data_IF_954275809051
#
_entry.id   IF_954275809051
#
_cell.length_a   1.000
_cell.length_b   1.000
_cell.length_c   1.000
_cell.angle_alpha   90.00
_cell.angle_beta   90.00
_cell.angle_gamma   90.00
#
_symmetry.space_group_name_H-M   'P 1'
#
loop_
_entity.id
_entity.type
_entity.pdbx_description
1 polymer ?
#
# COMPACT_ATOMS: atom_id res chain seq x y z
N UNK A 1 -15.97 0.88 6.28
CA UNK A 1 -14.66 -0.58 6.44
C UNK A 1 -13.85 -0.44 5.32
N UNK A 2 -12.53 -0.12 6.03
CA UNK A 2 -11.72 -1.03 4.44
C UNK A 2 -10.91 -1.74 5.46
N UNK A 3 -9.93 -3.22 4.84
CA UNK A 3 -8.92 -3.53 4.89
C UNK A 3 -7.85 -3.09 4.80
N UNK A 4 -7.17 -2.76 5.61
CA UNK A 4 -5.76 -2.16 5.64
C UNK A 4 -4.64 -2.81 5.75
N UNK A 5 -3.86 -4.19 5.14
CA UNK A 5 -2.86 -4.73 5.07
C UNK A 5 -1.62 -4.36 5.39
N UNK A 6 -0.87 -3.65 6.16
CA UNK A 6 0.29 -3.21 6.29
C UNK A 6 1.61 -4.46 6.29
N UNK A 7 2.39 -4.04 5.26
CA UNK A 7 3.59 -4.95 5.01
C UNK A 7 4.84 -4.35 4.97
N UNK A 8 5.14 -4.95 6.73
CA UNK A 8 6.37 -3.87 7.35
C UNK A 8 7.90 -4.82 7.59
N UNK A 9 8.64 -3.88 7.68
CA UNK A 9 9.83 -4.74 7.19
C UNK A 9 11.06 -3.31 7.22
N UNK A 10 12.14 -3.93 7.66
CA UNK A 10 13.22 -3.19 7.03
C UNK A 10 14.04 -3.02 5.83
N UNK A 11 14.70 -1.92 5.18
CA UNK A 11 14.84 -1.20 3.75
C UNK A 11 15.87 -3.00 3.26
N UNK A 12 15.27 -3.78 1.92
CA UNK A 12 15.44 -4.73 1.28
C UNK A 12 14.82 -6.01 2.07
N UNK A 13 14.12 -5.93 3.07
CA UNK A 13 13.08 -6.84 3.48
C UNK A 13 12.06 -7.82 2.53
N UNK A 14 12.01 -7.37 1.60
CA UNK A 14 10.85 -8.08 0.50
C UNK A 14 9.89 -7.38 0.25
N UNK A 15 9.42 -6.13 0.91
CA UNK A 15 8.09 -5.74 0.95
C UNK A 15 7.54 -5.20 -0.56
N UNK A 16 8.42 -4.76 -1.70
CA UNK A 16 7.89 -3.95 -2.51
C UNK A 16 7.62 -5.71 -4.02
N UNK A 17 8.27 -6.86 -3.21
CA UNK A 17 8.00 -7.94 -3.75
C UNK A 17 6.81 -8.87 -3.86
N UNK A 18 6.62 -8.50 -2.16
CA UNK A 18 5.29 -9.06 -1.46
C UNK A 18 4.08 -8.38 -2.23
N UNK A 19 4.26 -7.05 -2.09
CA UNK A 19 2.98 -5.97 -2.97
C UNK A 19 3.10 -6.60 -4.88
N UNK A 20 3.87 -6.64 -5.57
CA UNK A 20 3.98 -7.27 -6.78
C UNK A 20 3.73 -8.40 -7.06
N UNK A 21 3.85 -9.50 -6.00
CA UNK A 21 3.32 -10.66 -5.47
C UNK A 21 1.85 -10.83 -5.68
N UNK A 22 1.63 -10.04 -4.24
CA UNK A 22 -0.08 -10.03 -4.36
C UNK A 22 -1.10 -9.06 -5.37
N UNK A 23 -0.06 -8.43 -5.81
CA UNK A 23 -0.95 -7.55 -7.38
C UNK A 23 -1.35 -8.69 -8.45
N UNK A 24 -0.09 -9.39 -8.73
CA UNK A 24 0.07 -10.64 -9.77
C UNK A 24 -1.25 -11.97 -9.65
N UNK A 25 -1.30 -12.16 -7.93
CA UNK A 25 -2.21 -13.06 -7.24
C UNK A 25 -3.74 -12.46 -7.62
N UNK A 26 -3.61 -11.21 -7.57
CA UNK A 26 -5.08 -10.85 -7.56
C UNK A 26 -5.44 -10.41 -8.98
N UNK A 27 -4.15 -10.33 -9.92
CA UNK A 27 -4.68 -10.09 -11.56
C UNK A 27 -5.00 -11.76 -11.41
N UNK A 28 -4.68 -12.72 -11.25
CA UNK A 28 -4.85 -14.14 -11.44
C UNK A 28 -6.17 -14.64 -11.41
N UNK A 29 -6.60 -13.85 -10.22
CA UNK A 29 -8.13 -14.39 -9.49
C UNK A 29 -9.07 -13.42 -10.15
N UNK A 30 -8.78 -13.09 -11.57
CA UNK A 30 -9.39 -11.92 -12.72
C UNK A 30 -9.80 -10.60 -11.96
N UNK A 31 -9.11 -10.02 -11.07
CA UNK A 31 -9.18 -8.54 -10.67
C UNK A 31 -8.36 -7.78 -11.89
N UNK A 32 -9.05 -6.33 -12.47
CA UNK A 32 -8.50 -5.89 -13.28
C UNK A 32 -7.63 -4.40 -13.23
N UNK A 33 -6.25 -4.04 -13.68
CA UNK A 33 -5.70 -2.54 -13.22
C UNK A 33 -7.00 -1.49 -13.93
N UNK A 34 -7.13 -0.37 -13.15
CA UNK A 34 -7.86 0.42 -13.63
C UNK A 34 -7.58 1.73 -13.18
N UNK A 35 -6.24 1.91 -12.78
CA UNK A 35 -5.43 3.16 -12.89
C UNK A 35 -3.90 2.42 -12.03
N UNK A 36 -2.84 3.17 -12.44
CA UNK A 36 -1.78 3.42 -11.72
C UNK A 36 -0.69 4.28 -11.79
N UNK A 37 0.48 4.55 -10.73
CA UNK A 37 1.64 5.46 -10.75
C UNK A 37 2.94 4.83 -10.50
N UNK A 38 3.74 4.62 -11.58
CA UNK A 38 5.52 4.73 -11.03
C UNK A 38 5.27 2.74 -11.72
N UNK A 39 4.64 2.33 -12.28
CA UNK A 39 4.17 0.88 -12.85
C UNK A 39 6.09 0.69 -13.10
N UNK A 40 6.77 0.79 -13.42
CA UNK A 40 7.91 0.29 -13.94
C UNK A 40 8.93 0.68 -12.56
N UNK A 41 8.60 1.55 -11.59
CA UNK A 41 9.36 1.53 -10.37
C UNK A 41 9.44 0.81 -9.61
N UNK A 42 10.27 -0.40 -9.40
CA UNK A 42 9.53 -1.54 -8.39
C UNK A 42 9.86 -0.96 -6.96
N UNK A 43 9.91 0.30 -6.59
CA UNK A 43 10.13 0.27 -4.96
C UNK A 43 9.16 1.51 -4.56
N UNK A 44 8.75 1.80 -5.68
CA UNK A 44 7.41 3.00 -5.87
C UNK A 44 6.47 2.90 -6.74
N UNK A 45 5.94 2.05 -6.84
CA UNK A 45 4.59 1.69 -8.01
C UNK A 45 3.59 1.75 -6.74
N UNK A 46 2.25 2.09 -7.72
CA UNK A 46 1.12 2.33 -7.31
C UNK A 46 -0.14 1.89 -8.00
N UNK A 47 -0.61 0.79 -7.79
CA UNK A 47 -1.84 0.43 -8.67
C UNK A 47 -2.70 0.26 -7.72
N UNK A 48 -4.35 0.67 -8.50
CA UNK A 48 -5.79 0.22 -8.42
C UNK A 48 -5.96 -0.56 -8.87
N UNK A 49 -6.18 -1.59 -8.35
CA UNK A 49 -7.37 -2.91 -9.27
C UNK A 49 -8.67 -2.81 -8.81
N UNK A 50 -9.50 -3.62 -9.68
CA UNK A 50 -10.74 -3.58 -9.47
C UNK A 50 -11.31 -5.21 -9.73
N UNK A 51 -11.84 -5.23 -8.35
CA UNK A 51 -12.46 -6.84 -8.77
C UNK A 51 -13.48 -7.22 -9.85
N UNK A 52 -14.12 -8.58 -10.16
CA UNK A 52 -15.43 -8.85 -10.87
C UNK A 52 -16.81 -8.25 -10.45
N UNK A 53 -16.31 -8.36 -9.12
CA UNK A 53 -17.64 -7.66 -8.15
C UNK A 53 -17.43 -5.99 -7.95
N UNK A 54 -16.89 -5.55 -8.54
CA UNK A 54 -16.61 -4.44 -8.50
C UNK A 54 -16.08 -3.81 -6.98
N UNK A 55 -15.60 -4.01 -6.07
CA UNK A 55 -14.48 -3.82 -5.22
C UNK A 55 -13.58 -3.43 -5.34
N UNK A 56 -12.57 -2.39 -5.38
CA UNK A 56 -11.40 -1.33 -5.43
C UNK A 56 -10.26 -2.12 -4.34
N UNK A 57 -9.23 -2.20 -4.88
CA UNK A 57 -8.07 -2.66 -3.88
C UNK A 57 -6.86 -1.60 -4.09
N UNK A 58 -6.26 -0.98 -3.51
CA UNK A 58 -5.09 -0.21 -3.70
C UNK A 58 -3.68 -0.62 -3.28
N UNK A 59 -2.79 -0.88 -4.33
CA UNK A 59 -1.19 -1.41 -3.39
C UNK A 59 0.02 -0.43 -3.86
N UNK A 60 0.23 -0.13 -2.61
CA UNK A 60 1.48 0.63 -2.27
C UNK A 60 3.17 -0.08 -2.33
N UNK A 61 3.76 0.00 -3.32
CA UNK A 61 5.39 -0.53 -3.24
C UNK A 61 6.37 0.30 -2.71
N UNK A 62 5.90 1.39 -2.32
CA UNK A 62 6.90 2.23 -1.63
C UNK A 62 6.85 3.30 -0.72
N UNK A 63 7.53 3.18 0.25
CA UNK A 63 7.65 3.70 1.98
C UNK A 63 8.63 4.49 2.11
N UNK A 64 10.10 4.41 1.67
CA UNK A 64 11.48 4.86 1.78
C UNK A 64 11.56 6.42 1.85
N UNK A 65 10.88 7.17 1.66
CA UNK A 65 10.94 8.70 1.83
C UNK A 65 9.65 9.34 1.98
N UNK A 66 9.84 10.46 2.55
CA UNK A 66 8.45 11.84 2.78
C UNK A 66 7.68 11.63 1.26
N UNK A 67 8.17 11.79 0.64
CA UNK A 67 7.76 12.38 -0.82
C UNK A 67 6.55 11.44 -1.33
N UNK A 68 7.15 9.87 -1.74
CA UNK A 68 6.75 8.67 -2.01
C UNK A 68 5.85 8.30 -0.88
N UNK A 69 5.83 8.83 0.45
CA UNK A 69 4.26 8.37 1.44
C UNK A 69 3.14 9.18 0.51
N UNK A 70 3.99 10.84 0.37
CA UNK A 70 2.95 11.84 0.05
C UNK A 70 2.10 11.94 -1.31
N UNK A 71 2.58 10.83 -2.10
CA UNK A 71 2.38 10.74 -3.17
C UNK A 71 1.72 9.81 -3.36
N UNK A 72 1.74 8.57 -2.38
CA UNK A 72 0.79 8.01 -2.07
C UNK A 72 -0.63 7.95 -1.66
N UNK A 73 -0.60 9.37 -0.60
CA UNK A 73 -1.39 9.89 0.15
C UNK A 73 -2.52 10.82 -1.10
N UNK A 74 -1.85 11.37 -1.82
CA UNK A 74 -2.57 12.00 -3.25
C UNK A 74 -3.36 11.27 -4.28
N UNK A 75 -2.81 9.65 -4.56
CA UNK A 75 -3.50 8.84 -5.17
C UNK A 75 -4.22 8.16 -4.74
N UNK A 76 -4.36 7.64 -2.38
CA UNK A 76 -5.48 7.31 -2.04
C UNK A 76 -7.24 8.44 -2.51
N UNK A 77 -6.61 9.88 -2.46
CA UNK A 77 -7.41 10.73 -2.36
C UNK A 77 -8.06 10.67 -3.94
N UNK A 78 -7.66 10.18 -5.14
CA UNK A 78 -7.91 9.56 -5.84
C UNK A 78 -9.10 8.71 -6.35
N UNK A 79 -8.70 7.78 -5.24
CA UNK A 79 -9.45 6.44 -5.49
C UNK A 79 -9.97 5.81 -3.85
N UNK A 80 -11.02 7.03 -3.68
CA UNK A 80 -12.03 7.09 -1.93
C UNK A 80 -12.48 5.70 -2.29
N UNK A 81 -12.94 5.50 -2.64
CA UNK A 81 -13.58 3.79 -2.79
C UNK A 81 -13.02 2.77 -2.68
N UNK A 82 -11.88 2.93 -2.30
CA UNK A 82 -11.07 1.97 -2.45
C UNK A 82 -11.01 1.06 -0.95
N UNK A 83 -11.86 -0.47 -0.62
CA UNK A 83 -12.02 -0.90 0.46
C UNK A 83 -11.08 -1.96 1.06
N UNK A 84 -9.71 -2.19 -0.08
CA UNK A 84 -8.43 -2.99 0.33
C UNK A 84 -7.13 -2.16 0.59
N UNK A 85 -6.73 -2.36 0.96
CA UNK A 85 -5.47 -1.28 0.84
C UNK A 85 -4.16 -2.10 1.55
N UNK A 86 -3.27 -2.16 0.52
CA UNK A 86 -1.92 -2.95 0.55
C UNK A 86 -0.69 -2.14 0.39
N UNK A 87 -0.13 -2.04 2.06
CA UNK A 87 0.98 -0.81 1.91
C UNK A 87 2.47 -1.50 2.31
N UNK A 88 3.73 -1.01 2.00
CA UNK A 88 5.24 -1.21 2.34
C UNK A 88 4.94 -0.21 3.29
N UNK A 89 5.38 -0.78 4.74
CA UNK A 89 5.34 0.40 5.31
C UNK A 89 6.95 0.21 6.36
N UNK A 90 7.34 1.28 7.24
CA UNK A 90 8.83 1.30 7.80
C UNK A 90 8.37 0.16 8.86
N UNK A 91 9.63 -0.73 10.03
CA UNK A 91 9.20 -0.42 11.00
C UNK A 91 10.12 0.32 12.70
N UNK A 92 9.24 0.64 13.24
CA UNK A 92 9.78 1.68 14.07
C UNK A 92 10.27 1.39 15.05
N UNK A 93 11.83 0.85 14.71
CA UNK A 93 13.12 0.55 15.12
C UNK A 93 14.15 1.57 15.23
N UNK A 94 13.81 2.73 14.17
CA UNK A 94 14.51 3.92 14.84
C UNK A 94 13.84 5.16 14.83
N UNK A 95 14.62 6.45 14.58
CA UNK A 95 14.15 7.54 14.97
C UNK A 95 12.85 7.82 13.52
N UNK A 96 14.50 7.69 12.56
CA UNK A 96 13.71 7.78 11.16
C UNK A 96 12.68 6.86 10.77
N UNK A 97 12.97 5.60 10.82
CA UNK A 97 11.91 4.65 10.54
C UNK A 97 10.64 4.68 11.00
N UNK A 98 10.96 5.51 12.33
CA UNK A 98 9.56 5.84 12.95
C UNK A 98 8.93 6.84 12.47
N UNK A 99 9.43 8.22 11.74
CA UNK A 99 8.45 9.28 11.23
C UNK A 99 8.13 8.94 10.09
N UNK A 100 8.44 7.42 9.44
CA UNK A 100 8.50 7.49 7.65
C UNK A 100 7.09 6.52 8.20
N UNK A 101 7.01 5.35 9.59
CA UNK A 101 5.85 5.04 9.58
C UNK A 101 4.55 5.76 9.91
N UNK A 102 5.10 6.26 11.09
CA UNK A 102 4.14 7.68 11.62
C UNK A 102 3.47 8.23 10.50
N UNK A 103 4.13 8.72 9.18
CA UNK A 103 3.05 9.86 7.96
C UNK A 103 2.60 8.65 7.75
N UNK A 104 3.07 6.92 6.93
CA UNK A 104 2.16 6.26 6.35
C UNK A 104 0.90 6.24 7.29
N UNK A 105 0.53 6.10 8.82
CA UNK A 105 -0.39 5.81 9.31
C UNK A 105 -0.97 7.25 9.26
N UNK A 106 -0.57 8.30 9.04
CA UNK A 106 -1.26 9.41 8.81
C UNK A 106 -2.17 9.77 7.50
N UNK A 107 -1.12 9.12 6.41
CA UNK A 107 -1.70 9.21 5.25
C UNK A 107 -2.75 8.29 5.00
N UNK A 108 -2.54 7.29 5.08
CA UNK A 108 -3.77 6.40 5.31
C UNK A 108 -4.97 6.53 6.41
N UNK A 109 -5.00 7.22 7.18
CA UNK A 109 -5.96 8.05 7.96
C UNK A 109 -7.25 7.09 8.14
N UNK A 110 -6.62 5.66 8.93
CA UNK A 110 -7.24 4.70 9.54
C UNK A 110 -8.29 5.49 10.59
N UNK A 111 -9.20 4.91 10.16
CA UNK A 111 -10.38 5.13 10.84
C UNK A 111 -11.14 3.84 12.06
N UNK A 112 -11.87 4.13 13.16
CA UNK A 112 -12.16 2.95 13.87
C UNK A 112 -12.37 1.59 13.43
N UNK A 113 -13.57 1.94 12.64
CA UNK A 113 -13.81 0.61 11.91
C UNK A 113 -13.20 0.13 11.00
N UNK A 114 -12.00 0.14 10.76
CA UNK A 114 -11.24 -0.10 9.49
C UNK A 114 -10.21 -1.49 10.05
N UNK A 115 -10.15 -2.31 9.35
CA UNK A 115 -9.58 -3.53 9.99
C UNK A 115 -8.40 -3.54 9.31
N UNK A 116 -7.23 -3.75 10.42
CA UNK A 116 -5.52 -3.23 10.47
C UNK A 116 -5.12 -4.81 10.55
N UNK A 117 -4.80 -5.20 9.13
CA UNK A 117 -3.94 -6.51 9.19
C UNK A 117 -1.84 -6.28 9.19
N UNK A 118 -1.28 -7.09 9.96
CA UNK A 118 0.27 -6.77 9.71
C UNK A 118 0.66 -8.20 9.03
N UNK A 119 1.84 -7.89 7.98
CA UNK A 119 2.72 -8.73 7.56
C UNK A 119 4.25 -8.01 7.96
N UNK A 120 4.32 -9.36 8.59
CA UNK A 120 6.40 -8.56 9.10
C UNK A 120 7.43 -9.61 8.28
N UNK A 121 8.25 -8.99 7.50
CA UNK A 121 9.30 -9.49 6.33
C UNK A 121 10.43 -9.23 7.08
#
# INVERSE_FOLDING_TARGET
MRIITLVIGKKGAGKSKWILEKKDEMLSEGWKQIDAQKETDYNQAIFALKSPTGEVAILNSGSDLKCIIKEFGDFLVQHEEASRIFTAIRPQNTKQNTDLHDRMLEVLSIQGDDIVERIEL
#
